data_IF_282951123630
#
_entry.id   IF_282951123630
#
_cell.length_a   1.000
_cell.length_b   1.000
_cell.length_c   1.000
_cell.angle_alpha   90.00
_cell.angle_beta   90.00
_cell.angle_gamma   90.00
#
_symmetry.space_group_name_H-M   'P 1'
#
loop_
_entity.id
_entity.type
_entity.pdbx_description
1 polymer ?
#
# COMPACT_ATOMS: atom_id res chain seq x y z
N UNK A 1 -23.66 -65.54 -32.36
CA UNK A 1 -24.00 -67.26 -33.01
C UNK A 1 -22.59 -68.34 -32.51
N UNK A 2 -22.24 -69.12 -31.96
CA UNK A 2 -21.19 -70.13 -31.24
C UNK A 2 -19.69 -69.91 -31.61
N UNK A 3 -18.94 -70.33 -30.39
CA UNK A 3 -19.02 -71.46 -29.74
C UNK A 3 -17.02 -72.15 -30.50
N UNK A 4 -16.35 -72.46 -30.02
CA UNK A 4 -15.38 -73.70 -29.79
C UNK A 4 -14.27 -73.06 -30.88
N UNK A 5 -13.10 -73.56 -30.76
CA UNK A 5 -11.73 -74.84 -30.06
C UNK A 5 -10.58 -74.45 -29.90
N UNK A 6 -9.92 -74.29 -28.74
CA UNK A 6 -9.45 -75.27 -28.50
C UNK A 6 -7.82 -75.24 -28.77
N UNK A 7 -6.65 -75.32 -28.47
CA UNK A 7 -5.48 -75.99 -28.42
C UNK A 7 -4.70 -76.14 -26.50
N UNK A 8 -4.49 -77.27 -26.56
CA UNK A 8 -3.50 -77.19 -25.21
C UNK A 8 -2.33 -77.43 -25.69
N UNK A 9 -1.45 -76.58 -25.01
CA UNK A 9 0.20 -77.12 -24.55
C UNK A 9 0.25 -76.61 -22.94
N UNK A 10 0.42 -77.58 -22.07
CA UNK A 10 1.23 -77.91 -21.89
C UNK A 10 1.93 -77.54 -20.22
N UNK A 11 1.66 -78.28 -19.03
CA UNK A 11 2.03 -78.00 -18.48
C UNK A 11 3.53 -78.21 -17.52
N UNK A 12 4.10 -76.75 -17.17
CA UNK A 12 4.90 -77.02 -15.71
C UNK A 12 4.83 -77.04 -14.63
N UNK A 13 4.64 -77.31 -13.75
CA UNK A 13 4.34 -77.15 -12.21
C UNK A 13 5.17 -76.45 -12.05
N UNK A 14 5.22 -75.06 -11.43
CA UNK A 14 6.42 -74.45 -10.77
C UNK A 14 5.94 -73.94 -9.01
N UNK A 15 6.34 -74.89 -8.49
CA UNK A 15 5.73 -74.49 -6.67
C UNK A 15 6.43 -73.38 -6.39
N UNK A 16 5.53 -72.42 -5.73
CA UNK A 16 5.50 -70.89 -5.50
C UNK A 16 5.14 -71.31 -3.95
N UNK A 17 6.20 -70.67 -3.56
CA UNK A 17 5.83 -70.96 -1.52
C UNK A 17 5.21 -69.23 -1.39
N UNK A 18 4.23 -69.28 -0.59
CA UNK A 18 3.40 -68.14 -0.71
C UNK A 18 4.49 -67.69 1.39
N UNK A 19 5.56 -66.76 1.11
CA UNK A 19 5.90 -66.48 2.12
C UNK A 19 5.12 -65.23 2.98
N UNK A 20 4.50 -66.09 3.98
CA UNK A 20 3.70 -64.73 4.69
C UNK A 20 4.68 -63.53 5.25
N UNK A 21 4.55 -62.44 4.90
CA UNK A 21 5.18 -61.12 5.75
C UNK A 21 4.40 -60.55 6.55
N UNK A 22 5.48 -60.93 7.87
CA UNK A 22 4.75 -60.29 9.12
C UNK A 22 5.05 -58.56 8.95
N UNK A 23 3.92 -58.31 8.79
CA UNK A 23 4.42 -56.58 8.94
C UNK A 23 4.69 -55.75 10.64
N UNK A 24 6.30 -55.71 10.49
CA UNK A 24 6.56 -55.02 11.66
C UNK A 24 6.13 -53.72 11.96
N UNK A 25 5.08 -53.40 13.14
CA UNK A 25 4.97 -51.83 12.95
C UNK A 25 5.87 -50.82 13.93
N UNK A 26 6.51 -49.74 13.03
CA UNK A 26 6.81 -48.95 13.21
C UNK A 26 6.88 -48.39 14.11
N UNK A 27 7.64 -48.07 15.20
CA UNK A 27 7.50 -46.83 16.30
C UNK A 27 7.87 -45.83 15.42
N UNK A 28 7.22 -44.94 15.82
CA UNK A 28 6.75 -43.24 15.31
C UNK A 28 8.46 -42.20 15.98
N UNK A 29 9.06 -42.49 15.44
CA UNK A 29 10.39 -41.32 15.31
C UNK A 29 10.11 -40.29 15.88
N UNK A 30 10.65 -39.75 17.06
CA UNK A 30 10.36 -38.54 17.68
C UNK A 30 10.96 -37.10 16.88
N UNK A 31 10.14 -36.81 16.09
CA UNK A 31 11.07 -35.66 15.31
C UNK A 31 10.61 -34.46 16.35
N UNK A 32 11.99 -34.07 16.20
CA UNK A 32 12.24 -32.84 17.36
C UNK A 32 11.48 -31.66 15.70
N UNK A 33 10.53 -30.94 16.20
CA UNK A 33 10.13 -30.10 15.11
C UNK A 33 11.48 -29.04 14.94
N UNK A 34 11.74 -28.55 13.68
CA UNK A 34 12.32 -27.65 12.74
C UNK A 34 12.26 -26.31 13.24
N UNK A 35 12.76 -25.52 13.68
CA UNK A 35 12.56 -24.05 14.17
C UNK A 35 11.85 -23.52 12.84
N UNK A 36 10.29 -23.25 13.72
CA UNK A 36 9.71 -22.58 12.72
C UNK A 36 9.91 -21.08 11.76
N UNK A 37 9.48 -20.92 10.56
CA UNK A 37 10.33 -19.41 9.74
C UNK A 37 10.46 -18.76 10.81
N UNK A 38 9.93 -18.05 11.82
CA UNK A 38 9.34 -16.67 12.95
C UNK A 38 10.98 -16.88 13.32
N UNK A 39 11.64 -18.29 13.86
CA UNK A 39 13.11 -18.18 14.56
C UNK A 39 14.26 -17.91 13.68
N UNK A 40 14.01 -18.07 11.82
CA UNK A 40 14.78 -17.41 10.96
C UNK A 40 14.69 -15.67 10.44
N UNK A 41 13.65 -15.05 11.16
CA UNK A 41 13.49 -14.00 10.24
C UNK A 41 14.13 -13.03 11.65
N UNK A 42 13.96 -13.52 13.04
CA UNK A 42 15.15 -13.05 14.22
C UNK A 42 16.12 -12.68 13.70
N UNK A 43 16.69 -13.55 13.21
CA UNK A 43 18.53 -13.88 13.34
C UNK A 43 18.46 -12.69 12.69
N UNK A 44 18.35 -11.71 11.80
CA UNK A 44 18.99 -10.83 10.96
C UNK A 44 18.48 -8.91 11.11
N UNK A 45 18.34 -9.12 12.32
CA UNK A 45 18.12 -8.04 12.77
C UNK A 45 19.26 -7.07 13.52
N UNK A 46 19.85 -6.45 11.97
CA UNK A 46 21.17 -5.43 12.84
C UNK A 46 20.91 -4.49 13.74
N UNK A 47 21.40 -5.03 15.30
CA UNK A 47 21.35 -4.15 16.51
C UNK A 47 22.17 -3.02 16.47
N UNK A 48 21.83 -2.13 16.47
CA UNK A 48 23.05 -0.99 16.59
C UNK A 48 22.79 -0.44 18.54
N UNK A 49 24.41 0.14 18.33
CA UNK A 49 24.85 0.03 19.82
C UNK A 49 24.26 0.89 20.34
N UNK A 50 23.70 1.18 21.79
CA UNK A 50 22.47 1.82 22.11
C UNK A 50 22.91 3.00 22.29
N UNK A 51 24.26 3.77 22.57
CA UNK A 51 24.54 4.85 22.20
C UNK A 51 24.30 5.88 21.08
N UNK A 52 24.66 5.14 20.10
CA UNK A 52 24.16 5.24 18.90
C UNK A 52 22.82 5.75 18.29
N UNK A 53 22.09 4.70 18.98
CA UNK A 53 20.31 5.00 18.95
C UNK A 53 20.25 6.24 20.12
N UNK A 54 20.52 6.42 20.97
CA UNK A 54 20.60 7.58 21.62
C UNK A 54 21.04 9.19 21.59
N UNK A 55 22.07 8.57 20.54
CA UNK A 55 22.47 10.00 19.47
C UNK A 55 21.34 10.30 18.80
N UNK A 56 21.49 9.33 17.92
CA UNK A 56 19.88 9.40 16.91
C UNK A 56 18.99 9.84 17.74
N UNK A 57 18.03 9.49 18.36
CA UNK A 57 17.14 10.10 19.21
C UNK A 57 17.05 10.95 19.36
N UNK A 58 18.33 11.64 19.85
CA UNK A 58 18.70 13.11 19.88
C UNK A 58 18.32 14.11 18.68
N UNK A 59 19.09 13.68 18.07
CA UNK A 59 19.40 14.33 16.72
C UNK A 59 17.65 14.45 15.82
N UNK A 60 17.22 13.16 16.10
CA UNK A 60 15.63 12.94 15.15
C UNK A 60 14.48 13.77 16.09
N UNK A 61 14.63 13.85 17.09
CA UNK A 61 13.79 14.66 18.29
C UNK A 61 14.12 16.39 17.90
N UNK A 62 15.44 16.46 17.66
CA UNK A 62 15.59 17.87 17.52
C UNK A 62 15.34 18.55 16.01
N UNK A 63 15.28 17.61 14.98
CA UNK A 63 15.17 18.36 13.06
C UNK A 63 14.05 17.15 12.72
N UNK A 64 13.48 15.77 13.11
CA UNK A 64 12.64 15.45 12.10
C UNK A 64 11.52 15.16 12.86
N UNK A 65 11.23 14.96 14.36
CA UNK A 65 10.03 14.30 15.08
C UNK A 65 8.81 15.50 14.68
N UNK A 66 8.92 16.52 14.42
CA UNK A 66 8.11 18.03 13.90
C UNK A 66 6.92 17.06 13.15
N UNK A 67 7.64 16.38 12.10
CA UNK A 67 6.60 15.93 10.81
C UNK A 67 6.72 14.65 10.96
N UNK A 68 7.64 13.48 11.19
CA UNK A 68 7.33 12.08 11.41
C UNK A 68 7.20 11.18 12.88
N UNK A 69 6.68 11.86 13.84
CA UNK A 69 6.33 11.92 14.80
C UNK A 69 7.46 11.70 15.98
N UNK A 70 7.40 11.61 17.46
CA UNK A 70 8.64 11.86 18.30
C UNK A 70 9.13 10.09 18.32
N UNK A 71 8.48 9.14 17.68
CA UNK A 71 9.07 7.79 17.97
C UNK A 71 8.95 6.99 16.30
N UNK A 72 8.76 8.05 14.71
CA UNK A 72 9.45 8.15 14.05
C UNK A 72 8.06 7.45 12.91
N UNK A 73 6.94 7.34 13.86
CA UNK A 73 5.70 6.58 13.78
C UNK A 73 4.69 7.42 12.66
N UNK A 74 5.17 8.20 12.04
CA UNK A 74 4.43 9.45 11.27
C UNK A 74 3.65 10.47 12.22
N UNK A 75 3.60 12.00 11.78
CA UNK A 75 3.02 12.55 12.01
C UNK A 75 1.99 13.52 11.36
N UNK A 76 1.41 14.39 11.62
CA UNK A 76 0.56 15.37 10.60
C UNK A 76 1.05 15.63 9.35
N UNK A 77 2.22 15.83 8.95
CA UNK A 77 2.77 16.65 7.64
C UNK A 77 3.99 15.60 7.24
N UNK A 78 4.72 14.81 8.17
CA UNK A 78 5.63 13.60 7.86
C UNK A 78 5.35 11.88 7.63
N UNK A 79 5.20 11.18 6.92
CA UNK A 79 4.84 9.80 6.63
C UNK A 79 5.13 9.30 7.85
N UNK A 80 4.93 7.72 8.46
CA UNK A 80 5.87 6.85 9.12
C UNK A 80 6.68 6.23 8.60
N UNK A 81 7.87 6.27 9.41
CA UNK A 81 8.87 6.03 8.89
C UNK A 81 9.27 4.37 9.29
N UNK A 82 9.08 3.80 10.55
CA UNK A 82 8.78 2.54 10.47
C UNK A 82 8.21 1.75 9.91
N UNK A 83 7.08 1.79 8.57
CA UNK A 83 6.94 1.10 7.93
C UNK A 83 6.95 1.49 6.12
N UNK A 84 8.03 2.53 5.89
CA UNK A 84 8.37 3.25 4.74
C UNK A 84 9.60 1.69 4.07
N UNK A 85 9.10 1.47 3.01
CA UNK A 85 9.67 0.45 2.07
C UNK A 85 11.10 1.23 1.99
N UNK A 86 11.45 2.48 1.97
CA UNK A 86 12.85 2.61 1.72
C UNK A 86 13.71 2.91 3.00
N UNK A 87 12.94 2.82 3.84
CA UNK A 87 13.67 2.64 5.52
C UNK A 87 14.05 0.87 5.51
N UNK A 88 13.09 0.29 4.83
CA UNK A 88 13.09 -1.42 4.82
C UNK A 88 14.26 -1.85 3.73
N UNK A 89 14.42 -1.25 2.61
CA UNK A 89 15.13 -1.34 1.81
C UNK A 89 16.91 -0.31 1.93
N UNK A 90 17.05 0.23 3.10
CA UNK A 90 17.57 0.86 3.45
C UNK A 90 19.04 -0.33 4.03
N UNK A 91 20.32 -0.18 3.43
CA UNK A 91 21.78 -0.60 4.29
C UNK A 91 22.50 0.07 4.66
N UNK A 92 22.83 0.59 6.24
CA UNK A 92 23.70 1.45 6.20
C UNK A 92 23.45 2.72 5.73
N UNK A 93 22.52 3.36 5.42
CA UNK A 93 21.76 4.64 5.72
C UNK A 93 22.30 4.95 4.07
N UNK A 94 22.40 3.67 3.06
CA UNK A 94 22.51 3.96 1.79
C UNK A 94 21.45 4.47 1.01
N UNK A 95 20.39 5.01 2.12
CA UNK A 95 18.82 5.27 1.06
C UNK A 95 18.53 6.13 1.91
N UNK A 96 19.04 6.19 3.62
CA UNK A 96 18.18 7.36 3.95
C UNK A 96 18.96 8.62 4.02
N UNK A 97 20.47 8.38 3.84
CA UNK A 97 21.47 9.23 3.74
C UNK A 97 21.29 10.18 2.45
N UNK A 98 21.00 9.64 1.94
CA UNK A 98 21.11 10.84 0.55
C UNK A 98 19.49 11.46 0.51
N UNK A 99 18.39 11.10 1.36
CA UNK A 99 16.77 11.26 1.49
C UNK A 99 17.04 13.02 2.67
N UNK A 100 18.02 12.21 3.70
CA UNK A 100 18.30 13.25 4.63
C UNK A 100 19.00 14.43 4.26
N UNK A 101 20.31 14.40 3.52
CA UNK A 101 20.70 15.25 2.60
C UNK A 101 20.22 16.10 1.90
N UNK A 102 19.58 15.30 0.88
CA UNK A 102 19.06 16.15 -0.34
C UNK A 102 17.67 16.88 0.22
N UNK A 103 16.81 16.40 1.25
CA UNK A 103 15.25 16.52 0.98
C UNK A 103 14.69 16.01 0.31
N UNK A 104 13.27 16.35 0.13
CA UNK A 104 12.30 16.60 -0.87
C UNK A 104 11.44 17.79 -0.73
N UNK A 105 12.21 18.66 -1.54
CA UNK A 105 11.45 20.12 -1.17
C UNK A 105 10.22 19.79 -1.74
N UNK A 106 9.90 19.49 -2.85
CA UNK A 106 8.95 19.26 -3.82
C UNK A 106 7.73 18.46 -3.13
N UNK A 107 8.28 17.71 -1.79
CA UNK A 107 7.13 17.18 -0.98
C UNK A 107 7.09 17.72 0.52
N UNK A 108 7.84 18.77 0.56
CA UNK A 108 7.80 19.70 1.65
C UNK A 108 8.79 19.15 2.89
N UNK A 109 10.05 18.33 2.32
CA UNK A 109 10.85 17.83 3.72
C UNK A 109 12.14 18.62 3.02
N UNK A 110 12.63 19.96 3.73
CA UNK A 110 13.77 20.61 3.49
C UNK A 110 14.83 19.39 3.66
N UNK A 111 16.17 19.67 3.25
CA UNK A 111 17.68 19.55 3.26
C UNK A 111 18.05 19.24 4.73
N UNK A 112 18.99 18.32 5.00
CA UNK A 112 19.62 19.19 6.33
C UNK A 112 21.26 18.43 6.15
N UNK A 113 21.63 18.92 6.40
CA UNK A 113 23.07 19.50 6.74
C UNK A 113 23.50 18.23 7.93
N UNK A 114 23.99 16.90 7.52
CA UNK A 114 24.49 16.13 8.52
C UNK A 114 25.83 15.40 8.02
N UNK A 115 26.78 15.32 8.98
CA UNK A 115 28.39 14.56 9.05
C UNK A 115 27.59 12.90 8.54
N UNK A 116 28.23 12.61 8.44
CA UNK A 116 28.40 10.76 8.42
C UNK A 116 28.21 10.04 9.54
N UNK A 117 28.43 10.30 10.34
CA UNK A 117 28.11 10.42 12.01
C UNK A 117 26.71 10.43 12.54
N UNK A 118 26.63 11.61 12.29
CA UNK A 118 25.09 12.01 12.72
C UNK A 118 23.76 11.29 11.49
N UNK A 119 24.16 10.95 10.36
CA UNK A 119 23.64 9.70 9.43
C UNK A 119 23.14 8.54 10.12
N UNK A 120 24.74 7.99 10.14
CA UNK A 120 25.25 7.10 10.95
C UNK A 120 23.64 6.43 12.23
N UNK A 121 23.84 7.77 13.00
CA UNK A 121 23.13 8.05 14.21
C UNK A 121 21.61 7.38 13.92
N UNK A 122 21.14 8.83 12.92
CA UNK A 122 19.72 8.65 12.47
C UNK A 122 19.07 7.31 12.14
N UNK A 123 20.12 6.69 11.22
CA UNK A 123 19.73 5.67 10.59
C UNK A 123 19.43 4.13 11.42
N UNK A 124 20.73 4.50 12.65
CA UNK A 124 20.35 3.40 14.22
C UNK A 124 19.01 3.45 14.83
N UNK A 125 18.51 4.97 14.82
CA UNK A 125 17.65 5.22 15.73
C UNK A 125 16.09 4.73 14.73
N UNK A 126 15.79 5.61 13.50
CA UNK A 126 15.07 4.93 12.33
C UNK A 126 14.56 3.46 12.18
N UNK A 127 15.50 2.88 12.25
CA UNK A 127 15.86 1.18 11.81
C UNK A 127 15.45 0.54 13.29
N UNK A 128 16.04 1.00 14.53
CA UNK A 128 15.33 0.39 16.02
C UNK A 128 13.84 0.47 16.12
N UNK A 129 13.13 1.93 15.62
CA UNK A 129 11.90 2.16 15.63
C UNK A 129 11.24 1.61 14.78
N UNK A 130 12.33 1.14 13.35
CA UNK A 130 11.20 -0.05 12.79
C UNK A 130 10.85 -1.47 13.69
N UNK A 131 12.63 -1.81 13.82
CA UNK A 131 12.05 -3.32 14.71
C UNK A 131 11.24 -2.69 15.87
N UNK A 132 11.48 -1.91 16.62
CA UNK A 132 10.44 -1.83 17.69
C UNK A 132 8.99 -2.20 17.39
N UNK A 133 8.60 -1.02 16.24
CA UNK A 133 7.07 -0.93 15.52
C UNK A 133 7.04 -2.18 15.29
N UNK A 134 7.29 -3.27 14.49
CA UNK A 134 7.11 -4.72 13.62
C UNK A 134 7.35 -5.35 15.03
N UNK A 135 8.00 -5.68 16.24
CA UNK A 135 7.55 -6.43 17.28
C UNK A 135 6.63 -6.77 18.24
N UNK A 136 5.97 -5.08 18.37
CA UNK A 136 4.86 -4.58 18.69
C UNK A 136 3.99 -4.82 17.89
N UNK A 137 3.75 -5.15 16.47
CA UNK A 137 2.56 -5.48 15.54
C UNK A 137 2.28 -7.39 15.91
N UNK A 138 3.50 -7.80 16.18
CA UNK A 138 3.31 -9.39 16.40
C UNK A 138 3.16 -9.98 18.08
N UNK A 139 2.58 -9.12 18.66
CA UNK A 139 2.85 -8.81 20.42
C UNK A 139 1.90 -8.45 20.80
N UNK A 140 0.81 -9.33 21.61
CA UNK A 140 0.30 -9.21 22.23
C UNK A 140 0.97 -7.97 24.03
N UNK A 141 1.93 -7.44 23.75
CA UNK A 141 2.17 -6.60 24.33
C UNK A 141 2.64 -5.05 24.10
N UNK A 142 1.59 -3.99 24.78
CA UNK A 142 1.63 -2.49 24.35
C UNK A 142 0.71 -2.19 23.65
N UNK A 143 -0.09 -1.51 24.18
CA UNK A 143 -1.32 -0.73 23.00
C UNK A 143 -0.73 0.03 22.14
N UNK A 144 0.12 0.02 20.97
CA UNK A 144 0.87 0.41 20.04
C UNK A 144 -0.46 -0.14 19.49
N UNK A 145 -0.70 1.34 18.24
CA UNK A 145 -1.59 0.84 17.06
C UNK A 145 -1.35 -0.51 16.26
N UNK A 146 -1.52 -1.31 15.83
CA UNK A 146 -2.02 -2.48 14.95
C UNK A 146 -2.04 -1.54 13.65
N UNK A 147 -0.86 -1.24 12.85
CA UNK A 147 -1.29 -0.67 11.46
C UNK A 147 -1.60 -1.59 10.97
N UNK A 148 -1.99 -1.27 9.66
CA UNK A 148 -2.95 -2.17 8.24
C UNK A 148 -1.69 -2.62 7.65
N UNK A 149 -0.94 -3.76 7.33
CA UNK A 149 -0.30 -3.95 6.28
C UNK A 149 -1.10 -4.16 4.98
N UNK A 150 -0.17 -4.28 3.61
CA UNK A 150 -0.79 -4.17 2.12
C UNK A 150 -1.92 -5.31 2.52
N UNK A 151 -1.37 -7.15 2.73
CA UNK A 151 -1.82 -7.73 2.81
C UNK A 151 -3.39 -8.10 4.12
N UNK A 152 -3.34 -7.13 4.89
CA UNK A 152 -4.67 -7.35 5.50
C UNK A 152 -5.61 -6.00 4.93
N UNK A 153 -5.48 -5.56 3.67
CA UNK A 153 -6.01 -5.35 2.62
C UNK A 153 -6.61 -5.51 1.50
N UNK A 154 -5.60 -6.75 1.14
CA UNK A 154 -5.58 -7.71 -0.08
C UNK A 154 -6.78 -8.98 0.07
N UNK A 155 -8.06 -8.58 0.62
CA UNK A 155 -8.81 -9.50 1.13
C UNK A 155 -9.91 -9.81 -0.31
N UNK A 156 -10.10 -9.06 -1.01
CA UNK A 156 -11.16 -8.86 -2.45
C UNK A 156 -10.61 -10.77 -3.07
N UNK A 157 -11.60 -10.31 -4.15
CA UNK A 157 -11.65 -10.90 -5.68
C UNK A 157 -11.21 -9.92 -6.76
N UNK A 158 -10.38 -10.01 -7.91
CA UNK A 158 -9.73 -9.01 -8.56
C UNK A 158 -10.92 -8.92 -9.51
N UNK A 159 -11.58 -10.37 -10.41
CA UNK A 159 -12.25 -10.07 -10.85
C UNK A 159 -13.69 -9.56 -10.87
N UNK A 160 -14.19 -9.64 -9.78
CA UNK A 160 -15.27 -9.31 -9.03
C UNK A 160 -14.81 -7.58 -9.22
N UNK A 161 -13.72 -7.03 -8.78
CA UNK A 161 -13.52 -5.62 -9.01
C UNK A 161 -13.45 -5.29 -10.21
N UNK A 162 -13.30 -5.70 -11.21
CA UNK A 162 -13.28 -5.40 -12.30
C UNK A 162 -14.40 -5.26 -12.80
N UNK A 163 -15.37 -6.50 -12.72
CA UNK A 163 -16.88 -6.60 -13.05
C UNK A 163 -17.69 -5.05 -12.07
N UNK A 164 -17.25 -4.58 -11.52
CA UNK A 164 -17.84 -3.78 -10.54
C UNK A 164 -17.16 -2.27 -11.00
N UNK A 165 -15.70 -2.24 -11.01
CA UNK A 165 -15.92 -1.31 -11.83
C UNK A 165 -15.46 -0.84 -13.48
N UNK A 166 -16.46 -1.99 -14.04
CA UNK A 166 -16.83 -1.44 -15.42
C UNK A 166 -18.18 -1.47 -15.47
N UNK A 167 -18.57 -1.98 -14.50
CA UNK A 167 -20.88 -2.29 -14.51
C UNK A 167 -20.98 -1.19 -13.50
N UNK A 168 -21.33 -1.71 -11.96
CA UNK A 168 -22.79 -0.98 -11.31
C UNK A 168 -21.39 0.10 -10.52
N UNK A 169 -20.56 -0.28 -10.37
CA UNK A 169 -19.42 0.77 -10.02
C UNK A 169 -19.54 2.16 -10.66
N UNK A 170 -19.35 2.16 -11.86
CA UNK A 170 -19.49 3.21 -13.06
C UNK A 170 -18.21 3.69 -13.05
N UNK A 171 -16.90 3.07 -12.76
CA UNK A 171 -15.53 3.43 -12.24
C UNK A 171 -15.22 4.24 -13.87
N UNK A 172 -15.32 2.95 -14.68
CA UNK A 172 -15.14 3.01 -16.01
C UNK A 172 -15.38 3.93 -17.05
N UNK A 173 -16.73 4.98 -16.59
CA UNK A 173 -17.10 5.81 -17.23
C UNK A 173 -16.03 7.18 -17.27
N UNK A 174 -15.17 7.19 -15.94
CA UNK A 174 -14.48 8.41 -15.97
C UNK A 174 -12.77 7.66 -16.00
N UNK A 175 -12.56 6.64 -15.95
CA UNK A 175 -11.04 6.09 -15.48
C UNK A 175 -10.65 5.26 -16.48
N UNK A 176 -9.97 4.78 -17.25
CA UNK A 176 -9.06 3.75 -17.72
C UNK A 176 -8.00 3.21 -17.12
N UNK A 177 -8.05 1.90 -16.94
CA UNK A 177 -6.91 0.64 -16.32
C UNK A 177 -5.85 1.35 -17.22
N UNK A 178 -5.59 1.36 -18.54
CA UNK A 178 -4.63 1.88 -19.39
C UNK A 178 -4.20 3.60 -19.98
N UNK A 179 -5.22 4.61 -19.07
CA UNK A 179 -5.02 5.72 -19.45
C UNK A 179 -4.57 6.01 -18.12
N UNK A 180 -5.69 7.08 -17.43
CA UNK A 180 -5.08 7.73 -15.77
C UNK A 180 -4.60 6.89 -14.91
N UNK A 181 -5.10 5.65 -15.01
CA UNK A 181 -4.84 4.60 -14.04
C UNK A 181 -3.35 3.25 -14.39
N UNK A 182 -3.00 4.11 -15.38
CA UNK A 182 -1.82 3.00 -15.58
C UNK A 182 -1.06 3.49 -14.84
N UNK A 183 0.13 2.02 -14.39
CA UNK A 183 0.64 2.14 -13.41
C UNK A 183 0.59 2.90 -11.97
N UNK A 184 -0.84 2.77 -11.45
CA UNK A 184 -1.71 2.92 -10.21
C UNK A 184 -1.14 2.09 -9.29
N UNK A 185 -0.85 0.39 -9.30
CA UNK A 185 -0.23 -0.18 -8.00
C UNK A 185 1.19 -0.03 -8.15
N UNK A 186 2.14 0.74 -8.88
CA UNK A 186 3.32 1.18 -8.73
C UNK A 186 3.21 2.63 -8.04
N UNK A 187 2.12 3.38 -7.94
CA UNK A 187 2.41 4.74 -7.24
C UNK A 187 1.81 4.66 -5.72
N UNK A 188 0.46 3.72 -5.86
CA UNK A 188 -0.17 4.01 -4.78
C UNK A 188 0.04 2.26 -3.83
N UNK A 189 -0.19 1.79 -2.77
CA UNK A 189 -0.85 0.38 -2.75
C UNK A 189 -1.03 0.57 -0.94
N UNK A 190 -1.82 -0.65 -0.45
CA UNK A 190 -2.52 -0.56 0.66
C UNK A 190 -3.74 0.39 1.01
N UNK A 191 -3.30 1.14 1.86
CA UNK A 191 -4.23 2.02 2.57
C UNK A 191 -4.42 3.61 1.90
N UNK A 192 -3.27 3.70 1.57
CA UNK A 192 -3.20 4.70 0.49
C UNK A 192 -3.96 5.08 -0.27
N UNK A 193 -3.47 3.80 -1.12
CA UNK A 193 -4.50 3.48 -2.17
C UNK A 193 -5.97 3.25 -2.26
N UNK A 194 -6.47 2.91 -1.25
CA UNK A 194 -7.74 2.89 -0.94
C UNK A 194 -8.06 4.42 -0.43
N UNK A 195 -7.48 5.39 0.32
CA UNK A 195 -8.08 6.71 0.43
C UNK A 195 -8.04 7.09 -0.77
N UNK A 196 -7.13 7.26 -1.62
CA UNK A 196 -7.14 8.05 -2.75
C UNK A 196 -8.42 7.27 -3.84
N UNK A 197 -8.90 5.81 -3.64
CA UNK A 197 -10.16 5.26 -4.52
C UNK A 197 -11.33 6.01 -3.74
N UNK A 198 -11.19 5.76 -2.40
CA UNK A 198 -12.80 6.40 -1.92
C UNK A 198 -12.48 7.87 -2.04
N UNK A 199 -11.39 8.97 -1.52
CA UNK A 199 -11.82 9.98 -1.47
C UNK A 199 -10.65 10.67 -1.86
N UNK A 200 -10.46 11.01 -3.65
CA UNK A 200 -9.06 11.43 -4.40
C UNK A 200 -8.81 12.88 -3.70
N UNK A 201 -8.17 13.74 -2.76
CA UNK A 201 -8.44 14.62 -2.10
C UNK A 201 -7.39 15.88 -2.68
N UNK A 202 -6.28 15.05 -3.72
CA UNK A 202 -5.71 15.96 -4.90
C UNK A 202 -5.89 15.72 -6.38
N UNK A 203 -7.25 15.39 -6.74
CA UNK A 203 -7.60 15.33 -8.06
C UNK A 203 -8.06 16.96 -8.44
N UNK A 204 -7.41 17.32 -9.40
CA UNK A 204 -7.35 18.55 -9.91
C UNK A 204 -9.18 18.72 -11.03
N UNK A 205 -10.08 19.72 -10.10
CA UNK A 205 -11.26 19.43 -10.61
C UNK A 205 -11.07 20.91 -11.96
N UNK A 206 -12.15 20.50 -12.53
CA UNK A 206 -12.20 21.71 -14.01
C UNK A 206 -13.24 22.13 -13.11
N UNK A 207 -13.22 23.58 -13.76
CA UNK A 207 -14.83 24.31 -13.83
C UNK A 207 -14.83 25.53 -14.79
N UNK A 208 -16.29 25.30 -14.91
CA UNK A 208 -16.63 26.66 -15.98
C UNK A 208 -17.33 27.96 -15.14
N UNK A 209 -16.81 28.76 -15.42
CA UNK A 209 -17.57 29.82 -14.98
C UNK A 209 -18.20 30.80 -15.75
N UNK A 210 -19.46 31.15 -15.98
CA UNK A 210 -20.35 31.87 -16.76
C UNK A 210 -20.54 33.34 -16.29
N UNK A 211 -19.97 34.25 -16.74
CA UNK A 211 -19.93 35.51 -16.45
C UNK A 211 -21.94 36.40 -16.72
N UNK A 212 -22.04 37.29 -16.55
CA UNK A 212 -23.40 38.20 -16.81
C UNK A 212 -23.53 38.48 -18.28
N UNK A 213 -22.08 38.57 -18.46
CA UNK A 213 -21.87 39.18 -20.29
C UNK A 213 -22.28 37.94 -21.02
N UNK A 214 -22.53 36.54 -20.41
CA UNK A 214 -22.78 35.54 -21.56
C UNK A 214 -21.10 34.25 -21.83
N UNK A 215 -20.14 35.58 -21.06
CA UNK A 215 -18.86 34.76 -21.88
C UNK A 215 -18.55 33.44 -20.63
N UNK A 216 -17.62 32.28 -21.33
CA UNK A 216 -17.77 31.27 -20.23
C UNK A 216 -16.33 31.09 -20.02
N UNK A 217 -15.53 31.31 -19.08
CA UNK A 217 -14.54 31.38 -18.55
C UNK A 217 -14.19 29.39 -17.64
N UNK A 218 -12.80 29.11 -18.64
CA UNK A 218 -13.12 27.16 -17.92
C UNK A 218 -11.44 27.04 -17.33
N UNK A 219 -11.13 26.46 -16.46
CA UNK A 219 -9.90 26.27 -16.12
C UNK A 219 -9.87 25.29 -14.83
N UNK A 220 -8.97 24.77 -14.24
CA UNK A 220 -8.74 24.35 -13.16
C UNK A 220 -9.59 24.84 -12.26
N UNK A 221 -10.06 24.61 -11.28
CA UNK A 221 -10.76 25.16 -10.10
C UNK A 221 -9.56 25.33 -9.16
N UNK A 222 -9.78 26.28 -8.36
CA UNK A 222 -8.89 26.68 -7.43
C UNK A 222 -8.73 27.32 -6.08
N UNK A 223 -10.34 28.03 -5.83
CA UNK A 223 -11.08 27.86 -4.63
C UNK A 223 -12.58 28.19 -4.90
N UNK A 224 -13.09 27.55 -4.05
CA UNK A 224 -14.61 27.71 -3.91
C UNK A 224 -15.17 27.64 -2.42
N UNK A 225 -16.20 28.85 -2.08
CA UNK A 225 -16.64 28.76 -0.24
C UNK A 225 -17.35 29.33 -1.44
N UNK A 226 -18.49 29.68 0.25
CA UNK A 226 -19.72 30.69 0.33
C UNK A 226 -20.41 31.95 -0.99
N UNK A 227 -18.88 31.96 -1.02
CA UNK A 227 -18.80 34.11 -1.56
C UNK A 227 -18.35 34.14 -2.83
N UNK A 228 -17.20 33.11 -3.35
CA UNK A 228 -15.84 33.20 -3.70
C UNK A 228 -15.94 32.57 -4.30
N UNK A 229 -15.99 32.22 -5.89
CA UNK A 229 -15.05 31.08 -7.01
C UNK A 229 -14.22 31.74 -7.74
N UNK A 230 -13.10 30.67 -7.90
CA UNK A 230 -11.88 31.04 -8.26
C UNK A 230 -11.03 29.88 -8.81
N UNK A 231 -10.56 30.23 -9.96
CA UNK A 231 -9.95 29.07 -11.10
C UNK A 231 -8.82 29.60 -11.40
N UNK A 232 -7.25 28.55 -12.50
CA UNK A 232 -6.82 28.93 -12.97
C UNK A 232 -7.04 28.85 -14.31
N UNK A 233 -6.72 29.74 -14.92
CA UNK A 233 -7.10 30.13 -16.49
C UNK A 233 -6.25 28.87 -17.37
N UNK A 234 -6.19 28.25 -18.75
CA UNK A 234 -5.50 27.75 -19.48
C UNK A 234 -4.05 28.64 -20.11
N UNK A 235 -4.38 29.68 -19.58
CA UNK A 235 -2.98 30.76 -19.82
C UNK A 235 -1.98 30.62 -18.26
N UNK A 236 -2.57 29.80 -17.22
CA UNK A 236 -2.28 30.06 -15.44
C UNK A 236 -2.44 31.57 -14.98
N UNK A 237 -3.43 32.53 -15.43
CA UNK A 237 -4.18 33.03 -14.74
C UNK A 237 -4.87 32.75 -13.45
N UNK A 238 -4.66 33.13 -12.27
CA UNK A 238 -5.85 33.34 -11.11
C UNK A 238 -6.41 34.53 -11.87
N UNK A 239 -7.74 33.92 -11.55
CA UNK A 239 -9.38 34.58 -11.86
C UNK A 239 -10.62 34.29 -11.14
N UNK A 240 -11.25 35.23 -10.01
CA UNK A 240 -12.04 34.69 -9.50
C UNK A 240 -13.20 35.92 -8.98
N UNK A 241 -14.55 35.38 -8.75
CA UNK A 241 -15.46 35.84 -8.92
C UNK A 241 -16.73 36.13 -7.55
N UNK A 242 -17.48 37.08 -7.22
CA UNK A 242 -18.48 36.26 -6.10
C UNK A 242 -19.32 35.94 -6.60
N UNK A 243 -19.55 35.05 -6.38
CA UNK A 243 -20.88 33.67 -6.49
C UNK A 243 -22.08 34.17 -7.47
N UNK A 244 -22.44 35.08 -6.28
CA UNK A 244 -23.74 35.77 -6.49
C UNK A 244 -23.86 36.56 -7.81
N UNK A 245 -22.53 36.99 -8.23
CA UNK A 245 -22.37 38.04 -9.57
C UNK A 245 -22.16 36.66 -10.99
N UNK A 246 -22.11 35.11 -11.18
CA UNK A 246 -21.59 34.66 -11.57
C UNK A 246 -22.61 33.31 -11.75
N UNK A 247 -22.67 32.15 -12.75
CA UNK A 247 -23.25 30.73 -12.61
C UNK A 247 -21.97 30.10 -12.90
N UNK A 248 -21.92 29.05 -11.81
CA UNK A 248 -20.60 27.98 -12.66
C UNK A 248 -21.05 26.60 -12.05
N UNK A 249 -20.14 25.70 -12.75
CA UNK A 249 -20.18 24.57 -12.75
C UNK A 249 -18.78 23.56 -12.22
N UNK A 250 -18.87 22.83 -11.61
CA UNK A 250 -17.67 22.26 -10.95
C UNK A 250 -17.70 20.96 -11.61
N UNK A 251 -16.71 20.03 -12.40
CA UNK A 251 -16.98 18.88 -13.26
C UNK A 251 -16.78 18.03 -11.74
N UNK A 252 -18.43 17.07 -11.96
CA UNK A 252 -18.95 16.61 -10.86
C UNK A 252 -17.89 15.28 -10.43
N UNK A 253 -16.70 15.00 -11.60
CA UNK A 253 -15.95 13.88 -10.65
C UNK A 253 -15.33 13.59 -9.34
N UNK A 254 -15.57 14.51 -8.61
CA UNK A 254 -15.07 14.18 -7.49
C UNK A 254 -16.09 13.77 -6.67
N UNK A 255 -17.34 14.70 -6.80
CA UNK A 255 -18.51 14.86 -6.55
C UNK A 255 -18.89 12.95 -6.83
N UNK A 256 -18.88 12.57 -7.90
CA UNK A 256 -19.28 10.67 -8.06
C UNK A 256 -18.75 10.32 -6.97
N UNK A 257 -17.49 10.46 -6.43
CA UNK A 257 -16.84 9.58 -5.76
C UNK A 257 -17.65 9.55 -4.49
N UNK A 258 -17.90 10.87 -3.82
CA UNK A 258 -18.68 10.87 -2.52
C UNK A 258 -19.79 10.17 -2.89
N UNK A 259 -20.69 10.20 -4.04
CA UNK A 259 -21.98 9.95 -3.99
C UNK A 259 -22.28 8.15 -3.99
N UNK A 260 -20.85 7.17 -4.42
CA UNK A 260 -21.24 6.01 -4.59
C UNK A 260 -20.58 6.05 -2.76
N UNK A 261 -20.26 6.60 -1.61
CA UNK A 261 -19.62 6.23 0.21
C UNK A 261 -21.55 5.32 0.29
N UNK A 262 -22.54 5.40 0.44
CA UNK A 262 -23.69 5.06 0.36
C UNK A 262 -23.84 3.67 -0.08
N UNK A 263 -23.30 4.11 -1.35
CA UNK A 263 -23.67 2.66 -2.88
C UNK A 263 -22.38 1.42 -2.22
N UNK A 264 -21.07 1.79 -1.46
CA UNK A 264 -20.12 0.67 -1.54
C UNK A 264 -20.78 -0.35 -0.22
N UNK A 265 -20.56 -1.44 -0.62
CA UNK A 265 -20.77 -2.56 0.21
C UNK A 265 -18.96 -2.95 0.86
N UNK A 266 -19.09 -3.48 1.75
CA UNK A 266 -17.58 -3.97 2.08
C UNK A 266 -16.89 -4.88 0.93
N UNK A 267 -17.78 -5.67 0.49
CA UNK A 267 -17.15 -6.37 -0.70
C UNK A 267 -17.19 -6.16 -1.94
N UNK A 268 -17.44 -4.52 -2.31
CA UNK A 268 -17.19 -3.53 -3.28
C UNK A 268 -15.90 -3.03 -3.32
N UNK A 269 -15.58 -2.72 -2.08
CA UNK A 269 -14.41 -2.01 -1.58
C UNK A 269 -13.12 -2.88 -1.73
N UNK A 270 -13.36 -4.20 -0.83
CA UNK A 270 -12.28 -5.09 -1.42
C UNK A 270 -12.02 -5.22 -2.40
N UNK A 271 -13.24 -5.91 -3.37
CA UNK A 271 -12.49 -6.41 -4.61
C UNK A 271 -12.49 -5.62 -5.35
N UNK A 272 -12.82 -3.78 -5.35
CA UNK A 272 -11.74 -3.19 -6.00
C UNK A 272 -10.85 -2.61 -6.11
N UNK A 273 -10.08 -2.79 -4.34
CA UNK A 273 -8.95 -3.07 -3.89
C UNK A 273 -8.41 -3.91 -4.63
N UNK A 274 -8.80 -5.10 -4.77
CA UNK A 274 -8.21 -6.38 -5.36
C UNK A 274 -7.87 -6.13 -6.37
N UNK A 275 -8.52 -5.40 -7.35
CA UNK A 275 -8.18 -5.06 -9.17
C UNK A 275 -7.42 -4.16 -9.41
N UNK A 276 -7.83 -2.96 -8.56
CA UNK A 276 -6.56 -1.98 -8.92
C UNK A 276 -5.63 -1.89 -8.34
N UNK A 277 -4.57 -2.96 -7.39
CA UNK A 277 -3.62 -3.34 -7.39
C UNK A 277 -2.85 -4.17 -8.32
N UNK A 278 -3.58 -4.71 -9.31
CA UNK A 278 -3.52 -5.20 -10.87
C UNK A 278 -2.69 -4.61 -11.29
N UNK A 279 -3.08 -3.18 -11.29
CA UNK A 279 -2.42 -1.72 -12.63
C UNK A 279 -1.35 -1.65 -12.45
N UNK A 280 -0.24 -2.30 -13.09
CA UNK A 280 1.30 -1.96 -12.87
C UNK A 280 1.38 -1.29 -14.06
#
# INVERSE_FOLDING_TARGET
MNFLSSTRHGRTLAVLLVSLATSSAQTPANIKPSPSGVEQIAAAAKSYAPEMVQQGKALFRKDCSFCHGRDAGGGETGPDLTRSKLVTADVDGDKIGPVVRNGRPDKGMPPFDCSDQEIASLVAFIHTQQINALASAGGRKGGGRKGVDVSDLQTGNAEAGKRYFEGAGGCATCHSPTGDLAGLASRYQGLELEEQMLYPKRAKQKISVTLASGEAVTGTLAYLDEFTVGLIDSTGSYRSWRMRDVQYKVDPALNTHVELFPKYTDADVHNLMAYLQTLR
#
